data_IF_983218597732
#
_entry.id   IF_983218597732
#
_cell.length_a   1.000
_cell.length_b   1.000
_cell.length_c   1.000
_cell.angle_alpha   90.00
_cell.angle_beta   90.00
_cell.angle_gamma   90.00
#
_symmetry.space_group_name_H-M   'P 1'
#
loop_
_entity.id
_entity.type
_entity.pdbx_description
1 polymer ?
#
# COMPACT_ATOMS: atom_id res chain seq x y z
N UNK A 1 -40.27 20.54 -22.62
CA UNK A 1 -40.70 19.84 -21.70
C UNK A 1 -40.51 18.28 -21.55
N UNK A 2 -39.32 17.71 -21.38
CA UNK A 2 -39.23 16.35 -21.62
C UNK A 2 -39.54 15.66 -20.49
N UNK A 3 -40.67 15.21 -19.83
CA UNK A 3 -40.79 14.09 -18.22
C UNK A 3 -39.47 13.09 -18.65
N UNK A 4 -38.91 12.94 -17.90
CA UNK A 4 -37.58 11.64 -17.55
C UNK A 4 -38.86 10.46 -16.91
N UNK A 5 -38.58 9.53 -17.64
CA UNK A 5 -39.28 8.20 -17.18
C UNK A 5 -38.59 7.94 -16.14
N UNK A 6 -39.21 7.12 -15.17
CA UNK A 6 -38.44 6.66 -14.12
C UNK A 6 -38.51 5.16 -14.20
N UNK A 7 -36.94 4.76 -13.93
CA UNK A 7 -37.30 3.21 -14.00
C UNK A 7 -37.27 2.52 -12.71
N UNK A 8 -38.35 2.16 -12.70
CA UNK A 8 -38.51 1.14 -11.97
C UNK A 8 -38.50 -0.53 -12.32
N UNK A 9 -38.40 -1.26 -10.72
CA UNK A 9 -38.34 -2.66 -11.30
C UNK A 9 -39.17 -3.28 -9.50
N UNK A 10 -39.77 -4.56 -9.94
CA UNK A 10 -40.43 -4.87 -8.79
C UNK A 10 -39.32 -5.93 -8.50
N UNK A 11 -39.23 -5.60 -6.64
CA UNK A 11 -38.24 -7.22 -6.01
C UNK A 11 -39.09 -7.31 -4.92
N UNK A 12 -39.21 -8.77 -4.58
CA UNK A 12 -40.02 -8.91 -3.32
C UNK A 12 -41.34 -8.03 -3.47
N UNK A 13 -42.07 -7.79 -4.61
CA UNK A 13 -43.65 -7.35 -4.31
C UNK A 13 -43.00 -6.01 -4.36
N UNK A 14 -42.31 -5.21 -3.93
CA UNK A 14 -42.47 -3.72 -3.09
C UNK A 14 -41.67 -2.83 -5.15
N UNK A 15 -41.93 -1.76 -5.29
CA UNK A 15 -42.13 -1.13 -6.30
C UNK A 15 -40.14 -0.50 -5.85
N UNK A 16 -39.44 -0.50 -6.14
CA UNK A 16 -37.73 0.23 -5.64
C UNK A 16 -37.20 0.57 -6.72
N UNK A 17 -37.00 2.31 -6.41
CA UNK A 17 -36.69 3.36 -7.05
C UNK A 17 -35.13 3.20 -7.36
N UNK A 18 -34.17 2.73 -8.59
CA UNK A 18 -33.13 1.77 -8.37
C UNK A 18 -32.49 3.33 -8.71
N UNK A 19 -32.70 4.45 -8.49
CA UNK A 19 -31.63 5.59 -8.44
C UNK A 19 -30.99 6.01 -7.22
N UNK A 20 -31.78 5.28 -6.17
CA UNK A 20 -31.40 5.88 -4.50
C UNK A 20 -30.13 4.35 -3.77
N UNK A 21 -29.43 3.60 -4.39
CA UNK A 21 -28.67 2.84 -3.77
C UNK A 21 -27.27 3.13 -3.87
N UNK A 22 -26.25 3.06 -3.17
CA UNK A 22 -24.65 2.82 -2.88
C UNK A 22 -24.12 2.23 -4.20
N UNK A 23 -22.98 2.62 -4.88
CA UNK A 23 -22.17 2.06 -6.02
C UNK A 23 -21.69 0.78 -5.69
N UNK A 24 -21.53 0.80 -4.12
CA UNK A 24 -21.15 -1.03 -3.67
C UNK A 24 -22.02 -2.03 -4.29
N UNK A 25 -23.66 -1.63 -4.04
CA UNK A 25 -24.66 -2.69 -4.23
C UNK A 25 -24.68 -2.91 -5.59
N UNK A 26 -24.86 -1.70 -6.77
CA UNK A 26 -24.77 -1.64 -8.54
C UNK A 26 -23.31 -2.64 -8.81
N UNK A 27 -21.84 -2.45 -7.71
CA UNK A 27 -20.81 -3.31 -8.12
C UNK A 27 -21.62 -4.86 -8.15
N UNK A 28 -21.52 -5.18 -6.39
CA UNK A 28 -22.44 -6.45 -6.14
C UNK A 28 -23.51 -7.24 -7.01
N UNK A 29 -24.51 -6.67 -7.50
CA UNK A 29 -25.66 -6.68 -8.48
C UNK A 29 -24.82 -7.05 -9.92
N UNK A 30 -23.90 -6.47 -10.30
CA UNK A 30 -23.13 -6.86 -11.82
C UNK A 30 -22.46 -7.72 -11.52
N UNK A 31 -21.77 -8.42 -10.63
CA UNK A 31 -21.12 -9.59 -10.34
C UNK A 31 -21.49 -10.54 -10.23
N UNK A 32 -22.81 -10.40 -9.43
CA UNK A 32 -24.12 -11.84 -9.67
C UNK A 32 -24.22 -11.95 -10.82
N UNK A 33 -24.56 -11.08 -11.74
CA UNK A 33 -25.02 -10.99 -13.29
C UNK A 33 -23.86 -11.79 -13.92
N UNK A 34 -22.82 -11.24 -14.00
CA UNK A 34 -21.56 -12.13 -14.60
C UNK A 34 -21.50 -13.60 -14.19
N UNK A 35 -21.65 -13.88 -12.45
CA UNK A 35 -21.61 -15.14 -12.30
C UNK A 35 -22.59 -16.44 -12.99
N UNK A 36 -23.74 -15.70 -13.17
CA UNK A 36 -24.60 -16.49 -13.34
C UNK A 36 -25.09 -16.10 -15.35
N UNK A 37 -23.98 -15.62 -15.80
CA UNK A 37 -23.43 -15.70 -17.44
C UNK A 37 -23.25 -16.87 -18.14
N UNK A 38 -24.11 -17.62 -18.27
CA UNK A 38 -23.13 -19.08 -19.52
C UNK A 38 -22.71 -18.43 -20.75
N UNK A 39 -21.09 -18.61 -20.66
CA UNK A 39 -20.80 -18.25 -22.11
C UNK A 39 -21.47 -18.86 -23.46
N UNK A 40 -21.51 -17.63 -24.68
CA UNK A 40 -21.20 -18.52 -25.92
C UNK A 40 -20.67 -19.48 -26.42
N UNK A 41 -21.33 -20.66 -26.86
CA UNK A 41 -20.77 -21.54 -27.37
C UNK A 41 -19.54 -21.25 -28.34
N UNK A 42 -19.77 -20.39 -29.13
CA UNK A 42 -18.69 -19.97 -30.11
C UNK A 42 -17.97 -18.63 -29.34
N UNK A 43 -18.03 -18.46 -28.46
CA UNK A 43 -16.85 -17.96 -27.35
C UNK A 43 -16.19 -18.74 -26.81
N UNK A 44 -16.45 -20.11 -26.49
CA UNK A 44 -15.62 -20.60 -25.79
C UNK A 44 -14.67 -21.56 -26.84
N UNK A 45 -15.50 -22.12 -27.93
CA UNK A 45 -14.79 -22.30 -28.58
C UNK A 45 -13.55 -21.60 -29.76
N UNK A 46 -13.86 -20.05 -29.73
CA UNK A 46 -12.46 -19.42 -29.97
C UNK A 46 -11.81 -19.08 -29.14
N UNK A 47 -11.99 -19.54 -27.95
CA UNK A 47 -10.86 -19.61 -26.91
C UNK A 47 -9.90 -21.37 -26.74
N UNK A 48 -10.83 -22.31 -27.05
CA UNK A 48 -10.34 -23.48 -27.00
C UNK A 48 -8.84 -23.01 -28.26
N UNK A 49 -9.33 -22.64 -29.71
CA UNK A 49 -8.52 -22.66 -30.36
C UNK A 49 -7.27 -21.93 -30.35
N UNK A 50 -7.09 -20.75 -29.63
CA UNK A 50 -6.14 -19.97 -29.07
C UNK A 50 -5.59 -20.56 -28.02
N UNK A 51 -6.46 -21.63 -27.74
CA UNK A 51 -5.46 -22.76 -26.65
C UNK A 51 -4.74 -23.86 -27.17
N UNK A 52 -5.68 -23.99 -28.10
CA UNK A 52 -4.58 -25.08 -29.04
C UNK A 52 -3.11 -24.82 -29.90
N UNK A 53 -3.40 -23.37 -30.67
CA UNK A 53 -2.27 -22.31 -31.52
C UNK A 53 -0.96 -22.32 -30.72
N UNK A 54 -1.53 -21.73 -29.23
CA UNK A 54 0.03 -21.85 -27.98
C UNK A 54 0.95 -22.92 -28.37
N UNK A 55 -0.20 -24.51 -27.93
CA UNK A 55 0.47 -25.61 -27.82
C UNK A 55 1.74 -25.87 -29.04
N UNK A 56 1.48 -25.51 -30.15
CA UNK A 56 2.30 -25.75 -31.33
C UNK A 56 3.91 -25.24 -31.58
N UNK A 57 4.03 -24.21 -30.57
CA UNK A 57 5.00 -23.39 -30.25
C UNK A 57 6.40 -24.25 -29.17
N UNK A 58 5.50 -24.90 -28.96
CA UNK A 58 7.13 -25.79 -27.68
C UNK A 58 7.58 -27.29 -27.75
N UNK A 59 7.80 -27.56 -29.35
CA UNK A 59 8.29 -28.62 -29.36
C UNK A 59 9.43 -28.74 -29.89
N UNK A 60 10.25 -27.80 -29.79
CA UNK A 60 11.55 -28.19 -30.34
C UNK A 60 12.90 -26.71 -29.44
N UNK A 61 12.61 -27.21 -27.96
CA UNK A 61 13.38 -26.70 -27.20
C UNK A 61 13.83 -27.62 -25.80
N UNK A 62 13.77 -29.16 -26.02
CA UNK A 62 14.73 -29.82 -24.60
C UNK A 62 16.38 -30.01 -24.61
N UNK A 63 16.49 -29.32 -23.70
CA UNK A 63 17.62 -29.32 -22.71
C UNK A 63 16.67 -28.91 -20.97
N UNK A 64 17.65 -30.00 -20.23
CA UNK A 64 17.79 -30.77 -19.37
C UNK A 64 16.95 -29.28 -18.10
N UNK A 65 16.02 -29.54 -17.17
CA UNK A 65 16.51 -28.28 -16.06
C UNK A 65 16.99 -28.49 -15.16
N UNK A 66 17.76 -27.20 -14.73
CA UNK A 66 18.33 -26.66 -13.19
C UNK A 66 17.21 -26.16 -12.57
N UNK A 67 17.34 -26.47 -11.26
CA UNK A 67 16.59 -25.66 -10.21
C UNK A 67 16.44 -24.18 -10.45
N UNK A 68 14.75 -24.12 -11.04
CA UNK A 68 14.63 -22.85 -10.78
C UNK A 68 15.17 -21.84 -9.39
N UNK A 69 15.60 -20.69 -9.73
CA UNK A 69 15.84 -19.88 -8.70
C UNK A 69 14.79 -18.61 -9.23
N UNK A 70 13.83 -18.10 -8.32
CA UNK A 70 12.91 -17.35 -8.12
C UNK A 70 13.67 -16.06 -9.02
N UNK A 71 12.92 -15.13 -9.94
CA UNK A 71 13.36 -14.29 -10.36
C UNK A 71 12.38 -13.23 -9.84
N UNK A 72 12.87 -12.93 -8.64
CA UNK A 72 12.34 -11.74 -7.80
C UNK A 72 13.87 -10.78 -8.53
N UNK A 73 13.39 -9.68 -9.43
CA UNK A 73 14.47 -8.70 -9.85
C UNK A 73 14.16 -7.89 -8.73
N UNK A 74 14.16 -7.49 -7.54
CA UNK A 74 14.26 -6.35 -6.48
C UNK A 74 15.44 -5.57 -7.35
N UNK A 75 15.24 -4.52 -7.96
CA UNK A 75 16.82 -3.75 -8.19
C UNK A 75 16.81 -3.24 -6.70
N UNK A 76 17.44 -3.60 -5.94
CA UNK A 76 18.50 -3.07 -4.94
C UNK A 76 19.75 -3.05 -5.42
N UNK A 77 20.86 -2.22 -5.64
CA UNK A 77 21.54 -1.65 -5.27
C UNK A 77 21.66 0.21 -6.21
N UNK A 78 21.41 1.12 -4.80
CA UNK A 78 21.62 2.50 -5.23
C UNK A 78 22.56 2.47 -4.09
N UNK A 79 24.40 2.68 -3.88
CA UNK A 79 25.02 3.09 -3.11
C UNK A 79 25.66 4.23 -3.08
N UNK A 80 24.59 5.06 -3.62
CA UNK A 80 24.84 6.67 -4.01
C UNK A 80 24.41 7.79 -2.52
N UNK A 81 24.17 9.05 -2.81
CA UNK A 81 23.28 9.71 -1.94
C UNK A 81 22.25 9.55 -1.90
N UNK A 82 21.09 8.87 -1.20
CA UNK A 82 20.04 8.60 -1.35
C UNK A 82 19.03 9.87 -1.14
N UNK A 83 18.81 10.83 -2.06
CA UNK A 83 17.42 11.75 -1.87
C UNK A 83 15.94 11.13 -2.32
N UNK A 84 14.99 10.93 -1.54
CA UNK A 84 14.12 10.48 -1.90
C UNK A 84 13.16 11.60 -3.05
N UNK A 85 12.15 11.38 -3.76
CA UNK A 85 11.67 13.14 -3.96
C UNK A 85 10.58 13.08 -2.77
N UNK A 86 10.02 14.66 -3.05
CA UNK A 86 9.18 15.28 -1.66
C UNK A 86 7.74 14.35 -1.68
N UNK A 87 7.37 13.75 -2.91
CA UNK A 87 6.26 12.72 -3.00
C UNK A 87 6.71 11.73 -3.17
N UNK A 88 5.71 10.57 -2.80
CA UNK A 88 5.99 8.95 -3.02
C UNK A 88 5.78 8.71 -4.78
N UNK A 89 6.81 7.93 -5.48
CA UNK A 89 6.22 7.71 -6.47
C UNK A 89 5.80 6.31 -7.01
N UNK A 90 4.58 6.32 -6.49
CA UNK A 90 4.00 5.42 -6.42
C UNK A 90 2.61 5.51 -8.05
N UNK A 91 2.61 5.49 -9.25
CA UNK A 91 1.96 5.77 -9.56
C UNK A 91 0.03 5.72 -9.48
N UNK A 92 0.05 4.85 -9.24
CA UNK A 92 -1.61 4.82 -8.64
C UNK A 92 -1.90 5.54 -7.53
N UNK A 93 -1.23 6.35 -6.80
CA UNK A 93 -1.34 7.00 -5.60
C UNK A 93 -1.61 8.77 -6.39
N UNK A 94 -0.75 8.61 -7.24
CA UNK A 94 -0.64 10.47 -8.15
C UNK A 94 -2.17 11.32 -7.74
N UNK A 95 -3.53 10.84 -7.64
CA UNK A 95 -4.09 11.18 -7.82
C UNK A 95 -5.05 10.98 -6.75
N UNK A 96 -4.36 10.68 -5.51
CA UNK A 96 -4.92 10.56 -4.03
C UNK A 96 -4.32 11.44 -3.38
N UNK A 97 -2.66 11.82 -3.67
CA UNK A 97 -2.26 12.72 -3.18
C UNK A 97 -2.62 13.93 -3.16
N UNK A 98 -3.60 14.55 -3.55
CA UNK A 98 -3.45 16.46 -3.75
C UNK A 98 -4.03 17.18 -2.49
N UNK A 99 -2.88 18.10 -2.21
CA UNK A 99 -2.95 18.66 -0.81
C UNK A 99 -1.48 18.21 -0.46
N UNK A 100 -1.14 18.74 0.85
CA UNK A 100 0.37 18.53 1.41
C UNK A 100 0.57 17.20 1.85
N UNK A 101 1.61 16.93 1.56
CA UNK A 101 2.25 15.48 1.71
C UNK A 101 3.90 15.95 2.34
N UNK A 102 4.22 15.12 3.49
CA UNK A 102 5.35 15.13 4.24
C UNK A 102 6.56 15.00 3.55
N UNK A 103 7.81 16.16 3.98
CA UNK A 103 9.22 15.81 3.81
C UNK A 103 9.42 14.34 3.66
N UNK A 104 9.93 13.44 3.08
CA UNK A 104 10.74 12.25 3.45
C UNK A 104 11.43 12.27 4.56
N UNK A 105 11.44 11.21 4.88
CA UNK A 105 12.70 10.69 5.96
C UNK A 105 13.24 9.16 5.68
N UNK A 106 14.49 9.36 6.65
CA UNK A 106 14.50 8.10 6.50
C UNK A 106 15.07 7.15 7.41
N UNK A 107 14.58 6.17 7.71
CA UNK A 107 15.10 5.40 9.04
C UNK A 107 15.76 3.90 8.62
N UNK A 108 16.84 3.85 9.18
CA UNK A 108 17.22 2.61 9.50
C UNK A 108 16.51 1.60 10.80
N UNK A 109 16.06 0.44 10.46
CA UNK A 109 15.46 -0.54 10.93
C UNK A 109 16.54 -0.79 12.21
N UNK A 110 15.32 -1.08 13.36
CA UNK A 110 16.66 -1.27 14.59
C UNK A 110 16.26 -2.86 14.93
N UNK A 111 16.40 -3.70 15.66
CA UNK A 111 16.05 -4.43 16.34
C UNK A 111 14.35 -5.17 16.81
N UNK A 112 14.12 -3.95 17.48
CA UNK A 112 12.73 -3.73 18.22
C UNK A 112 11.77 -3.12 17.00
N UNK A 113 12.46 -2.47 15.77
CA UNK A 113 11.25 -2.33 14.84
C UNK A 113 10.61 -3.47 14.38
N UNK A 114 11.55 -4.81 14.45
CA UNK A 114 11.54 -6.06 13.68
C UNK A 114 11.18 -7.12 14.54
N UNK A 115 11.06 -6.93 15.48
CA UNK A 115 10.97 -8.11 16.86
C UNK A 115 9.31 -8.64 16.47
N UNK A 116 9.22 -9.72 16.71
CA UNK A 116 7.75 -10.35 16.53
C UNK A 116 6.98 -10.34 18.06
N UNK A 117 7.50 -9.66 18.82
CA UNK A 117 6.46 -9.53 20.25
C UNK A 117 6.73 -7.89 20.21
N UNK A 118 6.94 -7.12 19.94
CA UNK A 118 6.89 -5.78 20.09
C UNK A 118 5.89 -5.37 19.17
N UNK A 119 6.25 -5.87 17.59
CA UNK A 119 5.28 -5.39 16.36
C UNK A 119 5.73 -3.77 16.28
N UNK A 120 6.08 -3.03 15.96
CA UNK A 120 6.29 -1.46 15.52
C UNK A 120 7.49 -1.18 15.29
N UNK A 121 6.93 -0.46 14.10
CA UNK A 121 7.76 0.65 13.21
C UNK A 121 7.96 1.73 14.27
N UNK A 122 9.48 2.22 15.20
CA UNK A 122 9.29 3.68 15.65
C UNK A 122 9.86 4.43 14.96
N UNK A 123 9.38 5.38 15.17
CA UNK A 123 10.06 6.97 15.05
C UNK A 123 11.18 8.12 15.47
N UNK A 124 11.96 8.60 14.96
CA UNK A 124 12.83 9.80 15.34
C UNK A 124 11.36 10.58 16.14
N UNK A 125 11.86 11.22 17.33
CA UNK A 125 11.10 12.12 17.60
C UNK A 125 11.13 13.33 16.86
N UNK A 126 12.15 13.79 16.63
CA UNK A 126 12.38 15.31 15.17
C UNK A 126 11.72 15.41 13.93
N UNK A 127 12.07 14.03 13.29
CA UNK A 127 11.46 13.69 12.14
C UNK A 127 9.93 13.47 12.15
N UNK A 128 9.37 13.25 13.59
CA UNK A 128 7.65 13.16 13.78
C UNK A 128 7.25 14.71 14.05
N UNK A 129 8.27 15.38 14.49
CA UNK A 129 7.82 16.80 14.76
C UNK A 129 8.01 17.66 13.85
N UNK A 130 8.76 17.61 13.04
CA UNK A 130 8.90 18.21 11.61
C UNK A 130 8.24 17.91 10.69
N UNK A 131 7.80 16.76 10.48
CA UNK A 131 7.62 16.43 9.41
C UNK A 131 6.03 15.90 9.13
N UNK A 132 6.02 15.06 10.52
CA UNK A 132 4.45 14.02 10.42
C UNK A 132 3.19 15.10 10.92
N UNK A 133 3.63 15.34 12.62
CA UNK A 133 2.94 16.12 13.24
C UNK A 133 1.72 17.19 12.45
N UNK A 134 2.58 18.25 11.28
CA UNK A 134 1.78 19.11 10.55
C UNK A 134 0.86 19.02 9.87
N UNK A 135 0.65 17.45 9.30
CA UNK A 135 -0.11 16.78 8.69
C UNK A 135 -1.04 16.44 9.28
N UNK A 136 -1.47 16.33 10.95
CA UNK A 136 -2.39 15.94 11.67
C UNK A 136 -3.72 16.44 12.28
N UNK A 137 -4.85 16.29 11.73
CA UNK A 137 -6.06 17.49 12.13
C UNK A 137 -6.47 17.33 13.55
N UNK A 138 -7.40 17.89 14.23
CA UNK A 138 -7.99 17.89 15.67
C UNK A 138 -8.79 16.65 15.86
N UNK A 139 -8.98 15.92 15.26
CA UNK A 139 -9.69 14.62 15.11
C UNK A 139 -8.68 13.83 15.43
N UNK A 140 -7.38 13.54 14.88
CA UNK A 140 -6.71 12.74 15.11
C UNK A 140 -5.73 12.45 16.69
N UNK A 141 -6.39 10.95 17.44
CA UNK A 141 -5.60 11.34 18.19
C UNK A 141 -5.22 10.45 18.81
N UNK A 142 -3.61 10.92 18.72
CA UNK A 142 -2.28 9.98 19.02
C UNK A 142 -2.01 9.11 19.91
N UNK A 143 -2.69 9.60 21.82
CA UNK A 143 -2.61 9.11 22.58
C UNK A 143 -3.69 7.82 22.86
N UNK A 144 -4.75 7.77 21.90
CA UNK A 144 -5.41 6.49 21.57
C UNK A 144 -5.04 5.57 20.08
N UNK A 145 -4.56 6.68 19.62
CA UNK A 145 -4.07 6.25 18.30
C UNK A 145 -4.97 6.27 17.20
N UNK A 146 -4.55 6.85 16.13
CA UNK A 146 -4.76 7.03 14.56
C UNK A 146 -4.90 5.72 13.64
N UNK A 147 -6.31 5.37 13.33
CA UNK A 147 -5.73 4.45 12.38
C UNK A 147 -5.33 4.86 10.80
N UNK A 148 -4.47 3.92 10.19
CA UNK A 148 -3.99 4.50 9.10
C UNK A 148 -3.78 3.68 7.92
N UNK A 149 -3.49 3.99 6.66
CA UNK A 149 -4.04 3.36 5.44
C UNK A 149 -2.26 3.21 5.90
N UNK A 150 -1.51 2.29 4.89
CA UNK A 150 0.11 1.98 4.88
C UNK A 150 0.13 1.66 2.87
N UNK A 151 0.35 2.35 2.31
CA UNK A 151 1.25 1.69 0.55
C UNK A 151 2.32 1.50 0.81
N UNK A 152 2.42 0.16 0.33
CA UNK A 152 3.80 -0.31 0.18
C UNK A 152 4.51 0.88 -1.93
N UNK A 153 5.48 0.70 -2.11
CA UNK A 153 6.14 0.99 -3.39
C UNK A 153 5.42 0.64 -4.65
N UNK A 154 4.82 -0.58 -4.67
CA UNK A 154 3.84 -0.76 -5.65
C UNK A 154 2.25 -0.50 -5.56
N UNK A 155 1.95 0.67 -4.42
CA UNK A 155 0.92 0.70 -4.75
C UNK A 155 -0.03 0.09 -3.90
N UNK A 156 0.38 -1.44 -2.93
CA UNK A 156 -0.69 -2.24 -2.30
C UNK A 156 -0.87 -1.70 -1.05
N UNK A 157 -2.05 -2.24 -0.77
CA UNK A 157 -2.72 -0.66 0.64
C UNK A 157 -2.47 -2.42 1.75
N UNK A 158 -1.96 -1.99 2.82
CA UNK A 158 -2.15 -2.11 4.10
C UNK A 158 -3.10 -1.93 5.08
N UNK A 159 -4.21 -2.27 5.04
CA UNK A 159 -5.74 -1.85 6.02
C UNK A 159 -5.57 -1.90 7.23
N UNK A 160 -4.57 -2.30 7.75
CA UNK A 160 -4.70 -2.29 9.49
C UNK A 160 -3.42 -1.96 10.14
N UNK A 161 -3.25 -0.72 9.82
CA UNK A 161 -2.35 0.20 11.27
C UNK A 161 -2.47 1.13 11.85
N UNK A 162 -1.93 1.43 12.82
CA UNK A 162 -2.59 2.34 14.21
C UNK A 162 -1.13 3.44 14.24
N UNK A 163 -1.36 4.56 13.93
CA UNK A 163 -0.22 5.46 14.47
C UNK A 163 -0.84 5.67 15.46
N UNK A 164 0.76 6.20 16.46
CA UNK A 164 0.17 6.25 17.32
C UNK A 164 2.04 7.03 18.76
N UNK A 165 1.38 7.40 19.69
CA UNK A 165 2.60 7.82 20.74
C UNK A 165 2.51 6.99 21.54
N UNK A 166 3.66 6.13 21.48
CA UNK A 166 3.93 5.14 22.58
C UNK A 166 5.07 5.54 23.99
N UNK A 167 4.60 5.43 25.31
CA UNK A 167 5.11 5.42 26.37
C UNK A 167 5.71 7.17 26.75
N UNK A 168 4.48 7.56 26.16
CA UNK A 168 4.73 9.30 26.01
C UNK A 168 6.01 9.49 25.47
N UNK A 169 6.86 9.03 24.85
CA UNK A 169 7.72 9.65 23.66
C UNK A 169 8.10 8.99 22.63
N UNK A 170 7.77 7.94 22.17
CA UNK A 170 7.51 7.55 20.97
C UNK A 170 6.71 7.44 20.11
N UNK A 171 7.01 7.92 18.72
CA UNK A 171 5.62 7.88 17.60
C UNK A 171 5.70 6.12 16.73
N UNK A 172 4.65 5.45 16.76
CA UNK A 172 4.98 4.55 16.06
C UNK A 172 3.82 4.25 15.37
N UNK A 173 4.21 3.44 14.17
CA UNK A 173 3.37 2.37 13.84
C UNK A 173 3.15 0.74 14.24
N UNK A 174 2.17 0.60 14.30
CA UNK A 174 1.84 -0.64 15.09
C UNK A 174 0.71 -1.37 14.32
N UNK A 175 0.58 -2.72 15.04
CA UNK A 175 -0.57 -3.84 14.46
C UNK A 175 -0.13 -4.23 13.14
N UNK A 176 -0.58 -3.95 12.17
CA UNK A 176 -0.14 -4.76 10.81
C UNK A 176 1.27 -4.74 10.26
N UNK A 177 2.24 -3.85 11.05
CA UNK A 177 3.49 -3.71 10.54
C UNK A 177 4.57 -5.11 10.66
N UNK A 178 4.26 -5.77 11.74
CA UNK A 178 4.65 -7.11 11.12
C UNK A 178 4.26 -8.11 10.31
N UNK A 179 2.74 -7.89 9.85
CA UNK A 179 2.89 -8.54 8.64
C UNK A 179 3.58 -8.11 7.44
N UNK A 180 3.21 -6.53 7.59
CA UNK A 180 4.33 -6.17 6.62
C UNK A 180 5.55 -6.41 6.48
N UNK A 181 6.46 -6.58 7.95
CA UNK A 181 7.81 -6.71 8.00
C UNK A 181 8.25 -8.76 7.23
N UNK A 182 7.12 -9.56 7.36
CA UNK A 182 7.09 -10.75 7.06
C UNK A 182 6.78 -10.49 5.28
N UNK A 183 6.49 -9.88 4.81
CA UNK A 183 5.93 -9.74 3.56
C UNK A 183 6.97 -9.21 2.61
N UNK A 184 7.58 -8.06 3.36
CA UNK A 184 8.72 -7.71 2.73
C UNK A 184 10.31 -8.24 3.43
N UNK A 185 10.36 -9.29 4.08
CA UNK A 185 11.67 -9.67 4.55
C UNK A 185 12.18 -8.97 5.30
N UNK A 186 11.86 -7.95 5.87
CA UNK A 186 12.40 -7.06 6.34
C UNK A 186 13.59 -7.48 7.46
N UNK A 187 14.85 -6.82 7.55
CA UNK A 187 15.75 -7.18 8.67
C UNK A 187 16.54 -6.26 9.39
N UNK A 188 16.45 -6.05 10.74
CA UNK A 188 17.43 -4.99 11.61
C UNK A 188 18.60 -4.97 10.96
N UNK A 189 19.12 -3.83 11.02
CA UNK A 189 20.03 -2.63 10.41
C UNK A 189 20.73 -2.48 9.21
N UNK A 190 20.41 -3.34 8.47
CA UNK A 190 20.45 -3.74 6.51
C UNK A 190 19.41 -2.94 6.16
N UNK A 191 18.24 -3.05 6.41
CA UNK A 191 16.81 -2.39 5.74
C UNK A 191 17.12 -0.60 6.25
N UNK A 192 16.12 -0.04 5.37
CA UNK A 192 16.05 1.27 5.50
C UNK A 192 14.59 1.51 5.14
N UNK A 193 13.79 2.13 5.75
CA UNK A 193 12.56 2.34 5.13
C UNK A 193 12.35 3.83 5.00
N UNK A 194 12.19 4.50 3.81
CA UNK A 194 11.46 5.91 3.82
C UNK A 194 10.01 5.77 4.07
N UNK A 195 9.59 6.81 4.47
CA UNK A 195 8.53 7.40 5.10
C UNK A 195 7.92 8.68 4.77
N UNK A 196 6.64 8.77 4.23
CA UNK A 196 5.78 9.88 3.79
C UNK A 196 4.57 9.78 4.31
N UNK A 197 3.93 10.69 4.52
CA UNK A 197 2.96 10.64 5.42
C UNK A 197 2.26 12.08 3.95
N UNK A 198 0.71 11.53 4.13
CA UNK A 198 -0.02 12.57 3.41
C UNK A 198 -2.02 12.22 3.66
N UNK A 199 -2.65 13.04 3.86
CA UNK A 199 -4.02 12.49 3.82
C UNK A 199 -4.43 12.54 2.17
N UNK A 200 -5.44 11.25 2.47
CA UNK A 200 -5.75 10.84 1.08
C UNK A 200 -7.00 11.86 0.78
N UNK A 201 -7.23 12.51 -0.50
CA UNK A 201 -7.95 13.69 -0.93
C UNK A 201 -9.39 13.74 -0.54
N UNK A 202 -9.88 12.38 -0.77
CA UNK A 202 -11.38 12.04 -0.75
C UNK A 202 -12.11 11.87 0.13
N UNK A 203 -11.57 10.74 1.64
CA UNK A 203 -12.01 10.27 2.75
C UNK A 203 -11.01 11.20 4.14
N UNK A 204 -10.16 12.09 3.57
CA UNK A 204 -9.22 12.84 4.47
C UNK A 204 -8.87 12.11 5.53
N UNK A 205 -8.72 10.40 5.14
CA UNK A 205 -7.66 9.83 6.19
C UNK A 205 -6.33 9.67 5.93
N UNK A 206 -5.47 9.93 7.14
CA UNK A 206 -4.20 9.25 7.22
C UNK A 206 -3.54 8.49 6.45
N UNK A 207 -2.68 8.75 5.42
CA UNK A 207 -1.92 7.68 4.88
C UNK A 207 -0.54 7.40 4.79
N UNK A 208 0.44 6.36 4.91
CA UNK A 208 1.20 6.60 4.94
C UNK A 208 1.75 5.43 3.90
N UNK A 209 3.35 5.93 2.81
CA UNK A 209 3.87 4.96 1.69
C UNK A 209 5.26 4.82 2.33
N UNK A 210 5.35 3.25 2.36
CA UNK A 210 6.68 3.13 2.90
C UNK A 210 7.55 2.34 1.62
N UNK A 211 8.83 3.21 1.47
CA UNK A 211 9.54 2.34 0.53
C UNK A 211 10.98 1.94 1.25
N UNK A 212 11.77 0.71 0.83
CA UNK A 212 12.29 -0.27 1.50
C UNK A 212 13.74 -0.21 1.48
N UNK A 213 14.97 -0.34 1.19
CA UNK A 213 15.82 -0.62 0.73
C UNK A 213 17.29 -1.19 1.50
N UNK A 214 17.45 -2.17 0.84
CA UNK A 214 18.49 -3.13 2.05
C UNK A 214 19.96 -2.43 1.28
N UNK A 215 21.49 -2.00 2.57
CA UNK A 215 22.42 -1.98 2.32
C UNK A 215 23.20 -3.18 3.19
N UNK A 216 24.46 -3.12 2.63
CA UNK A 216 25.13 -4.21 3.38
C UNK A 216 25.66 -3.34 4.65
N UNK A 217 25.16 -3.17 5.63
CA UNK A 217 25.48 -2.25 6.99
C UNK A 217 24.88 -3.24 8.21
N UNK A 218 25.88 -3.82 8.64
CA UNK A 218 25.72 -4.89 9.77
C UNK A 218 25.42 -4.15 11.37
N UNK A 219 25.20 -2.84 11.23
CA UNK A 219 25.51 -1.85 12.46
C UNK A 219 24.55 -0.89 12.10
N UNK A 220 24.32 -0.75 13.80
CA UNK A 220 23.85 0.79 13.84
C UNK A 220 24.28 1.86 13.10
N UNK A 221 23.97 3.05 12.22
CA UNK A 221 24.50 4.02 11.48
C UNK A 221 23.77 5.37 12.70
N UNK A 222 24.69 5.56 13.39
CA UNK A 222 24.97 7.21 13.94
C UNK A 222 24.69 7.75 13.06
N UNK A 223 23.35 8.77 13.31
CA UNK A 223 22.63 10.20 12.63
C UNK A 223 24.00 11.11 12.90
N UNK A 224 24.24 11.97 12.34
CA UNK A 224 25.06 12.89 12.42
C UNK A 224 24.24 14.11 12.97
N UNK A 225 24.57 14.48 14.32
CA UNK A 225 23.88 15.55 15.15
C UNK A 225 24.54 16.96 14.10
N UNK A 226 23.77 17.56 13.39
CA UNK A 226 23.80 18.83 13.17
C UNK A 226 23.47 19.91 13.93
N UNK A 227 23.74 19.75 15.03
CA UNK A 227 24.18 21.10 15.43
C UNK A 227 24.10 22.54 14.58
N UNK A 228 22.93 22.80 14.73
CA UNK A 228 22.64 24.41 14.53
C UNK A 228 22.69 25.32 15.31
N UNK A 229 24.12 25.57 15.47
CA UNK A 229 24.44 26.18 16.81
C UNK A 229 23.99 28.09 16.22
N UNK A 230 23.05 28.63 16.87
CA UNK A 230 22.49 29.65 16.95
C UNK A 230 23.36 30.33 17.71
#
# INVERSE_FOLDING_TARGET
MAGKRKLSEWVNGKEVNLEEFSEEFRAAMTLLAIKHAKADEKIAMALLERAKRSRFTEEHAKTKPKPIQSSHSQTYQHFGPYSPPDCPPVPSLSGLIIGACSKPFEKQLTPTDVRTDQCRLSFNKADVENFLLPLLNKSDDLVRGTPVTVYDMNGRKECSMTFKRWASKFHVLTEGWNKFCKEHELRKYEDFVTVWMFRHVRSGELCFVLSMRRMPVFKPLKRSRTTNDN
#
